data_IF_299132122271
#
_entry.id   IF_299132122271
#
_cell.length_a   1.000
_cell.length_b   1.000
_cell.length_c   1.000
_cell.angle_alpha   90.00
_cell.angle_beta   90.00
_cell.angle_gamma   90.00
#
_symmetry.space_group_name_H-M   'P 1'
#
loop_
_entity.id
_entity.type
_entity.pdbx_description
1 polymer ?
#
# COMPACT_ATOMS: atom_id res chain seq x y z
N UNK A 1 -18.00 42.05 26.46
CA UNK A 1 -17.12 40.64 26.70
C UNK A 1 -18.55 39.69 25.89
N UNK A 2 -17.46 39.45 25.21
CA UNK A 2 -18.04 38.38 23.63
C UNK A 2 -17.19 37.15 24.41
N UNK A 3 -17.75 36.22 24.41
CA UNK A 3 -17.31 34.99 24.79
C UNK A 3 -16.90 34.26 23.81
N UNK A 4 -15.47 33.77 23.64
CA UNK A 4 -15.04 32.78 22.58
C UNK A 4 -15.29 31.44 22.57
N UNK A 5 -16.41 31.02 21.34
CA UNK A 5 -16.76 29.79 21.43
C UNK A 5 -15.31 28.81 21.11
N UNK A 6 -15.13 28.45 22.03
CA UNK A 6 -14.02 27.45 21.78
C UNK A 6 -14.46 25.99 21.48
N UNK A 7 -14.43 25.49 19.91
CA UNK A 7 -14.76 24.75 19.22
C UNK A 7 -14.53 23.02 19.85
N UNK A 8 -15.66 22.85 21.28
CA UNK A 8 -14.90 21.46 21.37
C UNK A 8 -14.52 20.27 20.08
N UNK A 9 -13.97 19.37 20.69
CA UNK A 9 -13.44 18.40 20.21
C UNK A 9 -14.74 17.42 20.03
N UNK A 10 -14.49 16.88 18.52
CA UNK A 10 -15.92 15.75 18.79
C UNK A 10 -15.06 14.85 19.21
N UNK A 11 -16.02 13.66 20.21
CA UNK A 11 -15.56 12.66 20.86
C UNK A 11 -14.85 11.64 19.74
N UNK A 12 -13.83 10.78 20.37
CA UNK A 12 -13.35 10.38 19.45
C UNK A 12 -13.79 9.43 19.65
N UNK A 13 -14.34 8.26 18.12
CA UNK A 13 -14.74 7.25 18.36
C UNK A 13 -13.95 6.09 18.64
N UNK A 14 -14.06 5.39 19.55
CA UNK A 14 -13.20 4.14 20.06
C UNK A 14 -14.10 3.24 19.33
N UNK A 15 -12.85 2.04 18.51
CA UNK A 15 -14.08 1.47 17.20
C UNK A 15 -13.51 0.06 18.32
N UNK A 16 -15.26 -0.82 18.82
CA UNK A 16 -14.75 -1.90 19.68
C UNK A 16 -14.48 -3.13 18.51
N UNK A 17 -13.97 -3.96 18.91
CA UNK A 17 -13.00 -4.70 17.92
C UNK A 17 -14.48 -5.91 17.59
N UNK A 18 -15.34 -5.67 18.45
CA UNK A 18 -17.00 -6.71 18.11
C UNK A 18 -18.04 -5.96 17.18
N UNK A 19 -17.02 -4.47 16.79
CA UNK A 19 -18.14 -4.12 15.63
C UNK A 19 -17.51 -4.23 14.65
N UNK A 20 -16.22 -4.73 14.41
CA UNK A 20 -15.47 -4.78 12.99
C UNK A 20 -16.02 -6.14 12.55
N UNK A 21 -16.92 -5.23 11.31
CA UNK A 21 -17.03 -6.00 10.12
C UNK A 21 -15.91 -7.46 9.79
N UNK A 22 -16.43 -8.54 8.88
CA UNK A 22 -15.12 -9.24 9.60
C UNK A 22 -14.09 -9.78 8.05
N UNK A 23 -13.69 -8.17 7.45
CA UNK A 23 -12.78 -8.45 6.64
C UNK A 23 -11.02 -8.96 7.15
N UNK A 24 -11.32 -8.90 8.42
CA UNK A 24 -10.13 -9.26 9.05
C UNK A 24 -9.73 -10.92 8.80
N UNK A 25 -10.85 -11.60 7.45
CA UNK A 25 -10.79 -12.56 7.45
C UNK A 25 -9.96 -12.94 6.31
N UNK A 26 -8.59 -13.96 6.34
CA UNK A 26 -7.31 -13.42 5.43
C UNK A 26 -7.34 -14.38 4.04
N UNK A 27 -7.41 -13.79 2.80
CA UNK A 27 -7.74 -14.23 1.62
C UNK A 27 -8.77 -12.96 0.95
N UNK A 28 -8.64 -11.68 1.30
CA UNK A 28 -9.04 -11.05 0.99
C UNK A 28 -8.75 -9.85 -0.19
N UNK A 29 -9.12 -9.60 -1.67
CA UNK A 29 -8.45 -9.04 -2.79
C UNK A 29 -9.13 -7.09 -2.38
N UNK A 30 -8.05 -6.54 -2.71
CA UNK A 30 -7.51 -4.93 -2.60
C UNK A 30 -7.43 -4.42 -3.84
N UNK A 31 -8.12 -3.85 -4.40
CA UNK A 31 -8.02 -3.73 -5.84
C UNK A 31 -8.28 -2.45 -6.39
N UNK A 32 -6.94 -1.21 -6.06
CA UNK A 32 -7.57 0.23 -6.43
C UNK A 32 -6.43 0.89 -7.00
N UNK A 33 -6.08 2.09 -6.88
CA UNK A 33 -5.14 3.25 -7.47
C UNK A 33 -4.71 3.53 -6.40
N UNK A 34 -3.44 4.17 -7.48
CA UNK A 34 -1.99 5.12 -6.06
C UNK A 34 -2.50 6.61 -6.36
N UNK A 35 -3.42 7.21 -5.18
CA UNK A 35 -3.75 8.51 -5.37
C UNK A 35 -5.07 8.71 -6.07
N UNK A 36 -5.61 9.69 -6.04
CA UNK A 36 -7.04 9.59 -6.19
C UNK A 36 -7.01 11.37 -6.56
N UNK A 37 -6.15 12.43 -6.83
CA UNK A 37 -6.13 13.54 -7.48
C UNK A 37 -5.37 13.81 -8.44
N UNK A 38 -5.94 14.12 -9.98
CA UNK A 38 -5.24 13.96 -11.24
C UNK A 38 -6.23 14.77 -11.59
N UNK A 39 -5.67 15.69 -12.46
CA UNK A 39 -6.59 16.90 -13.12
C UNK A 39 -6.81 16.06 -14.85
N UNK A 40 -6.11 15.01 -15.15
CA UNK A 40 -6.81 14.49 -16.63
C UNK A 40 -7.67 13.46 -16.05
N UNK A 41 -7.80 13.14 -14.99
CA UNK A 41 -9.07 12.29 -14.61
C UNK A 41 -10.39 12.89 -14.49
N UNK A 42 -10.54 13.83 -14.50
CA UNK A 42 -11.87 15.19 -14.33
C UNK A 42 -12.58 15.50 -15.52
N UNK A 43 -13.82 14.94 -15.81
CA UNK A 43 -14.36 14.82 -16.90
C UNK A 43 -14.82 13.31 -18.07
N UNK A 44 -13.52 12.53 -17.10
CA UNK A 44 -13.87 11.28 -18.35
C UNK A 44 -14.14 10.11 -16.53
N UNK A 45 -12.68 9.74 -15.65
CA UNK A 45 -13.14 9.09 -14.64
C UNK A 45 -14.30 9.68 -13.46
N UNK A 46 -13.75 11.16 -12.97
CA UNK A 46 -14.45 12.07 -12.71
C UNK A 46 -15.81 12.83 -12.93
N UNK A 47 -16.98 12.53 -12.86
CA UNK A 47 -18.52 13.38 -13.16
C UNK A 47 -18.03 14.92 -13.50
N UNK A 48 -18.16 15.92 -14.84
CA UNK A 48 -18.07 16.93 -14.89
C UNK A 48 -19.24 17.76 -13.47
N UNK A 49 -17.76 18.57 -13.17
CA UNK A 49 -18.62 19.22 -12.05
C UNK A 49 -18.03 18.69 -10.48
N UNK A 50 -17.65 17.14 -10.32
CA UNK A 50 -17.20 17.45 -9.57
C UNK A 50 -16.38 18.22 -8.32
N UNK A 51 -16.65 18.60 -7.32
CA UNK A 51 -15.85 19.11 -6.34
C UNK A 51 -14.77 18.46 -5.69
N UNK A 52 -13.68 18.98 -5.90
CA UNK A 52 -12.46 18.31 -5.27
C UNK A 52 -12.21 17.60 -4.26
N UNK A 53 -13.03 17.95 -3.40
CA UNK A 53 -13.32 17.31 -2.21
C UNK A 53 -13.85 16.06 -1.92
N UNK A 54 -14.64 15.90 -2.99
CA UNK A 54 -15.26 14.63 -3.32
C UNK A 54 -14.42 13.71 -3.89
N UNK A 55 -13.45 13.85 -4.59
CA UNK A 55 -13.08 13.07 -5.63
C UNK A 55 -12.69 11.71 -4.91
N UNK A 56 -12.07 11.54 -3.37
CA UNK A 56 -11.68 10.24 -2.49
C UNK A 56 -13.29 9.77 -2.21
N UNK A 57 -14.34 10.60 -1.76
CA UNK A 57 -15.57 9.75 -1.73
C UNK A 57 -16.13 9.12 -2.72
N UNK A 58 -16.21 10.01 -4.17
CA UNK A 58 -16.32 8.98 -5.48
C UNK A 58 -15.45 7.80 -5.60
N UNK A 59 -14.16 8.02 -5.62
CA UNK A 59 -13.20 6.70 -5.87
C UNK A 59 -13.20 5.88 -4.91
N UNK A 60 -13.79 5.76 -3.63
CA UNK A 60 -14.17 5.31 -3.27
C UNK A 60 -15.38 4.57 -2.84
N UNK A 61 -16.46 4.29 -3.74
CA UNK A 61 -17.22 3.88 -3.80
C UNK A 61 -17.40 3.00 -5.32
N UNK A 62 -16.07 3.23 -5.45
CA UNK A 62 -15.79 2.05 -6.87
C UNK A 62 -14.72 1.06 -6.40
N UNK A 63 -13.96 1.12 -5.66
CA UNK A 63 -12.30 0.36 -5.40
C UNK A 63 -13.18 0.22 -3.54
N UNK A 64 -12.15 -0.90 -3.29
CA UNK A 64 -12.53 -1.06 -1.20
C UNK A 64 -11.23 -1.00 -1.23
N UNK A 65 -9.78 -0.19 -1.88
CA UNK A 65 -8.61 0.41 -1.56
C UNK A 65 -7.82 0.92 -2.25
N UNK A 66 -7.07 2.05 -1.33
CA UNK A 66 -6.76 3.21 -2.29
C UNK A 66 -4.84 3.32 -1.43
N UNK A 67 -3.49 3.27 -2.47
CA UNK A 67 -2.70 3.43 -1.72
C UNK A 67 -2.50 5.06 -1.44
N UNK A 68 -2.37 6.25 -0.58
CA UNK A 68 -2.00 7.28 -0.31
C UNK A 68 -0.17 7.51 -0.72
N UNK A 69 -0.29 8.33 -2.06
CA UNK A 69 0.77 8.92 -2.14
C UNK A 69 1.39 10.44 -1.75
N UNK A 70 0.63 11.38 -1.02
CA UNK A 70 0.87 12.20 -0.76
C UNK A 70 2.15 12.32 0.72
N UNK A 71 1.94 11.45 1.49
CA UNK A 71 2.93 10.75 2.61
C UNK A 71 4.51 10.46 1.94
N UNK A 72 4.52 10.59 0.62
CA UNK A 72 5.88 10.62 0.26
C UNK A 72 6.65 11.91 0.33
N UNK A 73 6.15 12.71 0.16
CA UNK A 73 6.49 13.50 -0.29
C UNK A 73 6.77 14.76 0.56
N UNK A 74 5.77 14.72 1.61
CA UNK A 74 5.83 15.54 2.96
C UNK A 74 4.83 14.96 3.83
N UNK A 75 4.96 15.45 4.97
CA UNK A 75 4.21 15.65 6.49
C UNK A 75 2.76 15.76 5.94
N UNK A 76 1.74 14.89 6.39
CA UNK A 76 0.21 15.39 5.90
C UNK A 76 0.37 15.68 7.41
N UNK A 77 -1.21 16.41 7.76
CA UNK A 77 -1.76 17.19 9.16
C UNK A 77 -3.13 16.10 9.32
N UNK A 78 -3.00 15.45 10.94
CA UNK A 78 -3.71 14.37 11.04
C UNK A 78 -5.30 14.53 10.73
N UNK A 79 -5.76 15.96 11.10
CA UNK A 79 -7.21 15.88 10.24
C UNK A 79 -7.27 15.54 9.06
N UNK A 80 -6.31 15.23 8.02
CA UNK A 80 -6.35 15.15 6.27
C UNK A 80 -6.92 13.60 6.91
N UNK A 81 -6.05 12.93 7.49
CA UNK A 81 -6.16 11.11 7.82
C UNK A 81 -7.98 10.90 8.45
N UNK A 82 -7.98 11.69 9.08
CA UNK A 82 -9.57 12.27 9.63
C UNK A 82 -10.21 11.81 8.53
N UNK A 83 -10.25 13.00 7.63
CA UNK A 83 -11.36 13.07 6.79
C UNK A 83 -10.97 12.36 5.47
N UNK A 84 -10.03 11.62 5.52
CA UNK A 84 -9.82 10.23 4.47
C UNK A 84 -10.95 9.31 4.96
N UNK A 85 -10.46 8.85 6.95
CA UNK A 85 -11.41 7.64 7.35
C UNK A 85 -12.46 7.70 6.95
N UNK A 86 -13.18 9.41 7.69
CA UNK A 86 -14.93 9.85 7.41
C UNK A 86 -15.45 9.72 6.13
N UNK A 87 -14.61 9.96 5.38
CA UNK A 87 -15.21 9.96 3.88
C UNK A 87 -15.50 8.65 2.95
N UNK A 88 -14.71 7.49 3.16
CA UNK A 88 -14.69 6.61 2.90
C UNK A 88 -15.97 5.12 3.34
N UNK A 89 -16.13 3.91 3.00
CA UNK A 89 -17.18 3.39 3.48
C UNK A 89 -15.96 2.33 4.85
N UNK A 90 -17.53 2.12 5.56
CA UNK A 90 -16.39 0.91 6.23
C UNK A 90 -15.82 -0.71 5.70
N UNK A 91 -14.90 -1.21 6.05
CA UNK A 91 -14.57 -2.32 5.41
C UNK A 91 -13.38 -1.72 4.43
N UNK A 92 -13.33 -0.11 4.40
CA UNK A 92 -12.18 0.23 3.32
C UNK A 92 -10.84 0.53 3.75
N UNK A 93 -9.80 -0.09 3.10
CA UNK A 93 -8.35 0.07 3.32
C UNK A 93 -7.81 0.81 2.71
N UNK A 94 -6.49 1.53 3.76
CA UNK A 94 -5.45 2.36 2.92
C UNK A 94 -4.27 1.94 2.61
N UNK A 95 -3.56 1.58 1.64
CA UNK A 95 -2.12 1.71 1.88
C UNK A 95 -1.65 2.98 2.08
N UNK A 96 -0.58 3.05 2.60
CA UNK A 96 0.94 4.23 2.81
C UNK A 96 2.03 3.68 1.86
N UNK A 97 2.07 5.07 1.48
CA UNK A 97 3.62 5.55 0.53
C UNK A 97 4.53 6.19 1.81
N UNK A 98 5.33 5.17 2.38
CA UNK A 98 6.70 5.57 2.66
C UNK A 98 7.29 6.95 2.93
N UNK A 99 7.63 7.82 3.45
CA UNK A 99 8.49 9.14 3.19
C UNK A 99 9.57 8.86 2.24
N UNK A 100 9.86 9.49 1.43
CA UNK A 100 10.40 9.60 0.84
C UNK A 100 12.40 10.35 1.44
N UNK A 101 11.98 10.82 2.41
CA UNK A 101 13.08 11.67 3.12
C UNK A 101 13.96 10.39 3.93
N UNK A 102 13.42 9.29 4.66
CA UNK A 102 13.32 7.93 4.76
C UNK A 102 14.10 7.25 3.24
N UNK A 103 13.53 6.70 2.25
CA UNK A 103 13.84 6.01 1.72
C UNK A 103 15.15 6.28 0.45
N UNK A 104 14.51 7.71 0.25
CA UNK A 104 15.95 8.13 -1.17
C UNK A 104 16.73 9.30 -0.38
N UNK A 105 16.65 9.84 0.83
CA UNK A 105 17.65 11.15 1.20
C UNK A 105 18.43 10.19 2.67
N UNK A 106 17.82 9.60 3.08
CA UNK A 106 18.58 8.99 4.21
C UNK A 106 19.24 8.08 3.76
N UNK A 107 18.70 7.02 2.82
CA UNK A 107 19.06 5.89 2.15
C UNK A 107 18.92 4.57 3.34
N UNK A 108 18.02 5.04 4.42
CA UNK A 108 17.61 4.14 5.53
C UNK A 108 18.54 4.29 6.42
N UNK A 109 19.48 5.35 6.74
CA UNK A 109 20.51 5.33 7.57
C UNK A 109 20.01 6.30 8.85
N UNK A 110 20.33 6.06 10.49
CA UNK A 110 19.37 7.08 11.09
C UNK A 110 17.78 7.20 10.72
N UNK A 111 17.32 6.53 10.62
CA UNK A 111 15.77 6.78 10.61
C UNK A 111 14.95 6.84 11.41
N UNK A 112 15.13 6.48 12.78
CA UNK A 112 14.59 6.55 14.15
C UNK A 112 13.53 7.79 14.09
N UNK A 113 14.06 8.98 14.23
CA UNK A 113 13.66 10.07 14.29
C UNK A 113 12.78 10.68 13.14
N UNK A 114 13.09 9.76 11.85
CA UNK A 114 12.33 10.46 10.34
C UNK A 114 11.07 9.29 10.13
N UNK A 115 11.18 8.26 11.05
CA UNK A 115 9.86 7.11 11.11
C UNK A 115 9.09 7.80 11.80
N UNK A 116 10.14 8.32 13.50
CA UNK A 116 8.95 8.87 14.66
C UNK A 116 7.82 9.47 13.93
N UNK A 117 8.54 10.93 13.58
CA UNK A 117 7.96 11.86 12.59
C UNK A 117 6.66 11.74 11.57
N UNK A 118 7.17 10.68 10.87
CA UNK A 118 5.99 9.95 9.63
C UNK A 118 4.98 9.18 10.07
N UNK A 119 4.72 8.06 11.60
CA UNK A 119 4.09 8.04 11.76
C UNK A 119 3.04 8.68 12.94
N UNK A 120 3.82 9.74 13.68
CA UNK A 120 2.97 11.06 14.22
C UNK A 120 2.26 12.40 13.43
N UNK A 121 2.90 12.00 12.24
CA UNK A 121 1.78 12.83 11.23
C UNK A 121 -0.01 12.54 10.98
N UNK A 122 -0.45 11.22 11.62
CA UNK A 122 -1.54 11.25 11.93
C UNK A 122 -2.27 9.93 11.21
N UNK A 123 -1.31 8.81 10.78
CA UNK A 123 -1.51 7.87 10.43
C UNK A 123 -2.49 6.60 10.78
N UNK A 124 -2.20 6.58 12.64
CA UNK A 124 -3.03 5.87 13.07
C UNK A 124 -4.50 6.27 13.05
N UNK A 125 -4.58 8.22 12.64
CA UNK A 125 -6.35 8.18 12.46
C UNK A 125 -6.81 7.56 11.60
N UNK A 126 -6.40 6.90 10.93
CA UNK A 126 -7.26 6.35 9.76
C UNK A 126 -7.61 4.82 10.24
N UNK A 127 -7.34 4.75 11.92
CA UNK A 127 -7.66 3.56 12.78
C UNK A 127 -8.14 2.12 12.03
N UNK A 128 -9.06 1.44 11.99
CA UNK A 128 -9.17 0.28 10.98
C UNK A 128 -9.35 0.11 10.14
N UNK A 129 -8.78 1.66 8.86
CA UNK A 129 -8.68 1.77 7.82
C UNK A 129 -7.68 1.83 7.26
N UNK A 130 -6.29 1.57 7.99
CA UNK A 130 -5.30 1.67 8.02
C UNK A 130 -4.17 -0.28 7.31
N UNK A 131 -3.83 0.11 6.26
CA UNK A 131 -3.67 -1.33 5.37
C UNK A 131 -1.85 -0.86 5.77
N UNK A 132 -1.30 -1.79 4.73
CA UNK A 132 0.37 -1.92 4.71
C UNK A 132 1.06 -0.53 4.13
N UNK A 133 1.78 -0.39 4.58
CA UNK A 133 3.16 0.38 4.16
C UNK A 133 4.27 0.09 3.34
N UNK A 134 4.09 0.97 2.37
CA UNK A 134 5.06 0.82 0.98
C UNK A 134 6.34 1.38 1.37
N UNK A 135 7.42 1.05 1.22
CA UNK A 135 8.82 1.76 1.25
C UNK A 135 9.65 1.72 -0.12
N UNK A 136 9.48 1.97 -0.91
CA UNK A 136 10.14 2.50 -2.07
C UNK A 136 11.04 2.67 -2.35
N UNK A 137 12.63 2.08 -2.87
CA UNK A 137 13.62 2.35 -3.18
C UNK A 137 13.75 3.21 -4.19
N UNK A 138 14.83 4.34 -4.24
CA UNK A 138 15.71 4.21 -5.65
C UNK A 138 15.94 3.39 -6.51
N UNK A 139 16.22 3.68 -7.67
CA UNK A 139 16.54 2.90 -8.89
C UNK A 139 18.37 2.82 -8.34
N UNK A 140 19.00 4.16 -7.69
CA UNK A 140 20.39 3.70 -7.83
C UNK A 140 21.01 2.86 -6.31
N UNK A 141 19.80 2.53 -5.71
CA UNK A 141 20.09 1.84 -4.15
C UNK A 141 20.00 0.45 -4.55
N UNK A 142 21.23 0.25 -4.26
CA UNK A 142 21.91 -1.56 -4.10
C UNK A 142 21.40 -2.21 -2.92
N UNK A 143 21.11 -3.79 -3.13
CA UNK A 143 21.28 -4.18 -1.32
C UNK A 143 22.45 -4.06 -0.57
N UNK A 144 21.72 -4.13 0.30
CA UNK A 144 22.78 -3.78 1.88
C UNK A 144 21.97 -4.64 2.74
N UNK A 145 22.46 -6.23 2.93
CA UNK A 145 21.72 -7.56 4.13
C UNK A 145 21.76 -6.24 5.32
N UNK A 146 22.78 -5.84 5.80
CA UNK A 146 22.80 -5.45 7.42
C UNK A 146 22.54 -3.98 7.19
N UNK A 147 21.92 -3.13 6.24
CA UNK A 147 21.63 -1.85 6.25
C UNK A 147 19.85 -2.16 6.23
N UNK A 148 19.52 -3.00 5.88
CA UNK A 148 18.05 -3.15 5.65
C UNK A 148 17.75 -4.10 7.04
N UNK A 149 18.48 -5.18 7.38
CA UNK A 149 18.00 -5.64 8.64
C UNK A 149 17.99 -4.61 9.63
N UNK A 150 19.29 -3.86 9.64
CA UNK A 150 18.84 -3.02 10.49
C UNK A 150 17.50 -1.75 10.57
N UNK A 151 16.93 -1.49 9.38
CA UNK A 151 15.77 -0.90 9.12
C UNK A 151 14.75 -1.69 9.41
N UNK A 152 14.98 -2.91 9.07
CA UNK A 152 13.39 -3.64 9.40
C UNK A 152 13.80 -3.96 11.03
N UNK A 153 14.44 -3.67 11.64
CA UNK A 153 14.82 -3.92 13.35
C UNK A 153 13.81 -2.57 13.62
N UNK A 154 13.74 -1.82 13.52
CA UNK A 154 12.94 -0.17 13.36
C UNK A 154 11.46 -0.56 13.18
N UNK A 155 11.28 -1.29 12.44
CA UNK A 155 9.63 -0.82 11.79
C UNK A 155 8.86 -1.87 12.55
N UNK A 156 7.92 -0.72 13.12
CA UNK A 156 6.91 -1.23 14.08
C UNK A 156 5.93 -2.27 13.68
N UNK A 157 5.90 -3.25 14.61
CA UNK A 157 4.73 -4.35 13.84
C UNK A 157 3.18 -4.90 14.72
N UNK A 158 2.88 -3.52 15.08
CA UNK A 158 1.66 -3.24 15.95
C UNK A 158 1.32 -2.11 15.33
N UNK A 159 -0.44 -1.65 15.68
CA UNK A 159 -0.34 0.10 15.84
C UNK A 159 -0.14 0.88 17.14
N UNK A 160 -0.14 -0.59 18.48
CA UNK A 160 0.56 0.15 19.54
C UNK A 160 1.89 0.43 19.67
N UNK A 161 2.94 -0.21 18.82
CA UNK A 161 4.12 0.30 18.48
C UNK A 161 4.69 1.55 17.65
N UNK A 162 3.76 1.59 16.80
CA UNK A 162 3.12 2.76 15.56
C UNK A 162 3.02 3.97 16.60
N UNK A 163 2.24 4.03 18.01
CA UNK A 163 2.03 5.22 18.75
C UNK A 163 2.91 5.37 19.79
N UNK A 164 4.00 4.18 20.30
CA UNK A 164 4.78 4.11 21.33
C UNK A 164 6.08 4.88 20.01
N UNK A 165 6.21 4.42 18.92
CA UNK A 165 6.96 5.45 18.61
C UNK A 165 6.70 6.41 17.83
N UNK A 166 5.38 6.82 17.70
CA UNK A 166 5.25 8.42 17.14
C UNK A 166 5.03 9.34 18.58
N UNK A 167 5.31 8.92 19.60
CA UNK A 167 5.68 9.50 20.77
C UNK A 167 6.95 10.27 20.79
N UNK A 168 7.89 9.35 20.12
CA UNK A 168 9.36 10.25 19.88
C UNK A 168 9.38 10.84 18.98
N UNK A 169 8.62 11.18 18.39
CA UNK A 169 8.77 12.48 17.35
C UNK A 169 9.21 13.99 17.66
N UNK A 170 10.00 14.32 16.68
CA UNK A 170 10.80 15.71 17.05
C UNK A 170 10.14 17.40 16.67
N UNK A 171 10.62 18.06 16.74
CA UNK A 171 9.59 19.50 17.47
C UNK A 171 8.84 20.24 16.56
N UNK A 172 9.16 19.86 15.04
CA UNK A 172 8.29 19.68 13.67
C UNK A 172 7.12 19.73 14.36
N UNK A 173 6.67 18.49 14.60
CA UNK A 173 4.96 17.92 14.97
C UNK A 173 4.87 18.32 16.17
N UNK A 174 5.62 19.40 17.13
CA UNK A 174 4.82 19.55 18.61
C UNK A 174 3.55 20.28 18.51
N UNK A 175 2.48 20.05 19.44
CA UNK A 175 0.88 20.62 19.27
C UNK A 175 -0.06 19.75 18.05
N UNK A 176 0.47 19.08 16.97
CA UNK A 176 0.17 19.01 15.85
C UNK A 176 0.23 16.81 15.70
N UNK A 177 1.03 16.14 16.52
CA UNK A 177 1.07 14.91 16.58
C UNK A 177 -0.16 13.93 16.75
N UNK A 178 -0.34 13.16 16.12
CA UNK A 178 -1.13 11.77 16.24
C UNK A 178 -0.51 10.43 16.74
N UNK A 179 -0.41 9.97 18.05
CA UNK A 179 0.04 9.22 18.78
C UNK A 179 -0.68 8.14 19.35
N UNK A 180 -1.87 8.38 19.03
CA UNK A 180 -2.87 7.59 19.99
C UNK A 180 -3.29 6.28 19.00
N UNK A 181 -3.23 4.70 19.07
CA UNK A 181 -4.12 3.79 18.66
C UNK A 181 -5.60 3.43 18.50
N UNK A 182 -5.74 4.11 17.75
CA UNK A 182 -7.48 3.91 17.90
C UNK A 182 -7.92 2.32 17.38
N UNK A 183 -7.06 1.46 16.86
CA UNK A 183 -7.52 0.11 17.02
C UNK A 183 -6.36 -0.73 17.46
N UNK A 184 -6.03 -1.89 17.82
CA UNK A 184 -5.29 -3.18 17.82
C UNK A 184 -4.93 -3.83 17.07
N UNK A 185 -4.15 -3.88 15.78
CA UNK A 185 -4.03 -4.41 14.97
C UNK A 185 -2.44 -4.98 14.33
N UNK A 186 -2.12 -5.80 13.75
CA UNK A 186 -0.75 -5.89 13.40
C UNK A 186 -1.06 -4.74 11.88
N UNK A 187 0.77 -4.13 12.05
CA UNK A 187 1.18 -3.28 10.98
C UNK A 187 2.01 -3.96 9.87
N UNK A 188 2.08 -3.98 8.49
CA UNK A 188 2.35 -4.68 7.21
C UNK A 188 3.69 -4.01 6.97
N UNK A 189 4.54 -4.22 6.58
CA UNK A 189 4.80 -3.72 5.49
C UNK A 189 5.51 -4.27 4.05
N UNK A 190 6.04 -3.32 3.20
CA UNK A 190 6.65 -3.69 1.96
C UNK A 190 7.14 -3.18 1.19
N UNK A 191 8.43 -3.52 0.76
CA UNK A 191 9.26 -3.40 -0.04
C UNK A 191 9.33 -3.52 -1.77
N UNK A 192 9.28 -2.23 -2.12
CA UNK A 192 9.77 -1.83 -3.60
C UNK A 192 10.91 -1.41 -3.95
N UNK A 193 11.81 -2.62 -4.74
CA UNK A 193 12.87 -2.76 -5.35
C UNK A 193 12.75 -1.96 -7.17
N UNK A 194 14.19 -1.29 -7.06
CA UNK A 194 14.46 -1.16 -8.28
C UNK A 194 15.60 -1.38 -9.24
N UNK A 195 16.59 -2.45 -8.40
CA UNK A 195 18.08 -2.27 -9.31
C UNK A 195 18.42 -4.01 -8.94
N UNK A 196 18.85 -4.25 -9.84
CA UNK A 196 19.21 -6.01 -9.75
C UNK A 196 19.81 -6.71 -8.98
N UNK A 197 20.57 -6.19 -8.14
CA UNK A 197 21.21 -6.73 -7.16
C UNK A 197 20.59 -6.93 -5.46
N UNK A 198 18.72 -6.92 -5.57
CA UNK A 198 17.68 -7.23 -5.27
C UNK A 198 17.39 -8.75 -5.82
N UNK A 199 17.98 -8.88 -6.73
CA UNK A 199 17.57 -10.67 -7.47
C UNK A 199 18.62 -11.97 -6.51
N UNK A 200 18.28 -11.96 -4.95
CA UNK A 200 19.00 -12.70 -4.93
C UNK A 200 18.39 -13.46 -3.39
N UNK A 201 18.64 -14.66 -3.39
CA UNK A 201 18.46 -15.80 -2.10
C UNK A 201 18.42 -15.07 -0.99
N UNK A 202 19.12 -14.03 -0.88
CA UNK A 202 19.79 -13.72 0.49
C UNK A 202 18.27 -12.64 0.92
N UNK A 203 18.26 -11.95 -0.12
CA UNK A 203 17.37 -10.70 -0.28
C UNK A 203 15.57 -11.43 0.11
N UNK A 204 16.04 -12.10 -0.66
CA UNK A 204 14.09 -13.02 -0.11
C UNK A 204 13.78 -13.70 1.12
N UNK A 205 15.19 -14.18 1.71
CA UNK A 205 15.61 -14.65 3.04
C UNK A 205 15.19 -13.99 4.51
N UNK A 206 15.81 -12.56 3.92
CA UNK A 206 15.48 -11.67 5.14
C UNK A 206 14.35 -11.03 4.87
N UNK A 207 13.60 -10.40 4.05
CA UNK A 207 12.39 -10.28 3.35
C UNK A 207 11.21 -11.19 4.61
N UNK A 208 11.32 -12.60 4.29
CA UNK A 208 10.39 -13.53 4.78
C UNK A 208 11.15 -13.76 6.18
N UNK A 209 12.37 -13.25 7.05
CA UNK A 209 12.49 -13.45 8.27
C UNK A 209 11.77 -12.59 9.32
N UNK A 210 11.68 -11.18 8.85
CA UNK A 210 10.71 -9.93 8.78
C UNK A 210 9.23 -10.11 8.73
N UNK A 211 8.72 -11.16 7.98
CA UNK A 211 7.36 -10.92 7.28
C UNK A 211 6.91 -9.53 6.84
N UNK A 212 8.21 -9.09 6.16
CA UNK A 212 7.99 -8.20 5.15
C UNK A 212 7.77 -8.37 3.68
N UNK A 213 6.60 -7.80 3.43
CA UNK A 213 6.29 -8.38 1.69
C UNK A 213 7.05 -7.71 0.81
N UNK A 214 7.29 -8.19 -0.31
CA UNK A 214 7.89 -7.98 -1.94
C UNK A 214 6.89 -7.46 -2.27
N UNK A 215 7.23 -6.27 -2.98
CA UNK A 215 6.22 -6.04 -4.02
C UNK A 215 6.52 -6.11 -5.20
N UNK A 216 5.29 -7.16 -6.13
CA UNK A 216 5.60 -7.40 -6.97
C UNK A 216 4.96 -6.07 -8.06
N UNK A 217 6.53 -5.74 -8.43
CA UNK A 217 5.81 -3.98 -9.34
C UNK A 217 6.03 -4.89 -10.77
N UNK A 218 5.00 -4.62 -11.04
CA UNK A 218 5.40 -4.37 -13.33
C UNK A 218 5.55 -3.22 -13.57
N UNK A 219 6.61 -3.10 -14.41
CA UNK A 219 7.53 -2.33 -14.59
C UNK A 219 8.25 -2.81 -15.92
N UNK A 220 8.52 -1.96 -16.93
CA UNK A 220 9.71 -2.12 -18.11
C UNK A 220 11.10 -1.83 -17.55
N UNK A 221 11.40 -1.06 -16.66
CA UNK A 221 12.71 -1.07 -16.19
C UNK A 221 13.67 -1.90 -15.19
N UNK A 222 12.69 -2.14 -14.31
CA UNK A 222 13.18 -2.78 -12.90
C UNK A 222 13.10 -4.28 -12.85
N UNK A 223 13.27 -5.10 -12.30
CA UNK A 223 13.19 -6.64 -11.80
C UNK A 223 11.85 -6.61 -10.93
N UNK A 224 11.08 -7.43 -12.20
CA UNK A 224 9.52 -8.34 -11.86
C UNK A 224 10.13 -9.77 -10.64
N UNK A 225 10.03 -9.80 -9.59
CA UNK A 225 10.07 -10.81 -8.84
C UNK A 225 8.51 -11.58 -8.16
N UNK A 226 8.75 -12.64 -8.67
CA UNK A 226 7.20 -13.22 -7.53
C UNK A 226 7.43 -13.99 -6.18
N UNK A 227 8.15 -13.88 -5.82
CA UNK A 227 8.49 -14.57 -4.41
C UNK A 227 7.43 -13.71 -3.48
N UNK A 228 6.57 -15.21 -2.50
CA UNK A 228 6.20 -14.56 -1.89
C UNK A 228 6.44 -14.44 -0.32
N UNK A 229 6.97 -13.57 0.29
CA UNK A 229 7.86 -13.10 1.47
C UNK A 229 6.99 -12.91 2.64
N UNK A 230 5.40 -12.40 2.26
CA UNK A 230 4.78 -12.22 3.53
C UNK A 230 3.53 -12.88 3.67
N UNK A 231 2.41 -12.83 4.99
CA UNK A 231 0.85 -13.21 4.57
C UNK A 231 0.25 -12.26 3.66
N UNK A 232 0.87 -11.49 2.86
CA UNK A 232 0.08 -11.03 2.13
C UNK A 232 1.18 -10.89 1.01
N UNK A 233 0.41 -10.32 -0.55
CA UNK A 233 0.69 -9.64 -1.43
C UNK A 233 0.29 -8.59 -1.71
N UNK A 234 1.62 -7.76 -2.41
CA UNK A 234 1.00 -6.12 -2.42
C UNK A 234 1.46 -5.87 -3.81
N UNK A 235 0.98 -5.99 -5.28
CA UNK A 235 1.45 -4.94 -6.34
C UNK A 235 1.39 -3.95 -6.93
N UNK A 236 1.90 -3.94 -7.19
CA UNK A 236 1.83 -2.28 -7.79
C UNK A 236 2.63 -1.98 -9.69
N UNK A 237 1.38 -1.62 -10.20
CA UNK A 237 1.59 -2.15 -11.70
C UNK A 237 1.48 -0.24 -12.43
N UNK A 238 2.94 -0.56 -13.25
CA UNK A 238 3.22 1.11 -13.21
C UNK A 238 2.39 1.05 -15.17
N UNK A 239 2.15 0.01 -15.51
CA UNK A 239 1.97 0.27 -17.06
C UNK A 239 2.82 -0.63 -17.60
N UNK A 240 2.31 -1.72 -18.65
CA UNK A 240 2.74 -2.70 -18.97
C UNK A 240 3.78 -2.42 -20.42
N UNK A 241 3.28 -1.49 -21.18
CA UNK A 241 4.32 -0.66 -22.16
C UNK A 241 5.22 0.61 -21.79
N UNK A 242 4.72 1.55 -21.36
CA UNK A 242 5.54 2.82 -20.91
C UNK A 242 5.30 3.30 -19.31
N UNK A 243 6.09 3.53 -18.88
CA UNK A 243 6.05 3.58 -17.02
C UNK A 243 5.38 4.62 -16.76
N UNK A 244 4.37 4.56 -15.84
CA UNK A 244 3.24 5.56 -15.58
C UNK A 244 1.99 6.12 -16.96
N UNK A 245 2.45 5.63 -18.30
CA UNK A 245 1.83 6.37 -18.85
C UNK A 245 1.12 5.12 -20.29
N UNK A 246 1.44 3.88 -20.05
CA UNK A 246 0.50 2.94 -20.53
C UNK A 246 -0.80 2.01 -20.18
N UNK A 247 -1.95 1.79 -20.74
CA UNK A 247 -2.83 1.13 -19.91
C UNK A 247 -2.83 -0.44 -20.23
N UNK A 248 -3.59 -1.16 -19.37
CA UNK A 248 -3.56 -3.02 -19.58
C UNK A 248 -4.25 -3.48 -20.18
N UNK A 249 -3.67 -4.21 -21.74
CA UNK A 249 -4.54 -4.35 -22.43
C UNK A 249 -5.30 -5.81 -21.31
N UNK A 250 -6.52 -6.66 -22.47
CA UNK A 250 -7.24 -7.61 -21.74
C UNK A 250 -6.73 -9.05 -21.59
N UNK A 251 -5.81 -9.34 -22.32
CA UNK A 251 -4.90 -10.24 -21.80
C UNK A 251 -4.00 -10.16 -20.80
N UNK A 252 -3.41 -8.88 -20.51
CA UNK A 252 -2.62 -8.72 -19.39
C UNK A 252 -3.18 -8.43 -18.60
N UNK A 253 -4.67 -8.11 -17.98
CA UNK A 253 -5.26 -8.07 -16.90
C UNK A 253 -5.74 -9.73 -16.85
N UNK A 254 -6.09 -10.63 -17.66
CA UNK A 254 -6.65 -12.03 -17.29
C UNK A 254 -5.36 -12.21 -16.85
N UNK A 255 -4.62 -12.15 -17.18
CA UNK A 255 -3.12 -12.72 -16.38
C UNK A 255 -3.09 -12.44 -15.20
N UNK A 256 -3.02 -11.44 -14.94
CA UNK A 256 -2.87 -10.13 -13.59
C UNK A 256 -3.74 -10.89 -12.71
N UNK A 257 -5.31 -10.87 -13.57
CA UNK A 257 -6.79 -11.23 -12.42
C UNK A 257 -6.28 -12.68 -12.19
N UNK A 258 -5.70 -13.70 -12.84
CA UNK A 258 -5.14 -15.30 -12.37
C UNK A 258 -4.32 -15.50 -11.62
N UNK A 259 -3.07 -14.57 -11.33
CA UNK A 259 -2.49 -14.39 -10.35
C UNK A 259 -2.67 -13.49 -8.79
N UNK A 260 -3.23 -12.80 -9.15
CA UNK A 260 -4.56 -12.33 -7.76
C UNK A 260 -5.13 -13.11 -7.51
N UNK A 261 -5.87 -14.29 -8.08
CA UNK A 261 -6.85 -15.34 -7.42
C UNK A 261 -5.78 -16.29 -7.39
N UNK A 262 -4.75 -16.59 -7.66
CA UNK A 262 -3.80 -17.97 -7.06
C UNK A 262 -3.22 -17.31 -5.56
N UNK A 263 -2.84 -15.81 -5.44
CA UNK A 263 -2.32 -15.62 -4.29
C UNK A 263 -3.07 -15.33 -3.09
N UNK A 264 -4.17 -15.04 -3.68
CA UNK A 264 -5.27 -14.64 -2.37
C UNK A 264 -6.23 -16.14 -1.94
N UNK A 265 -5.74 -17.30 -2.76
CA UNK A 265 -5.64 -18.75 -1.85
C UNK A 265 -4.33 -19.54 -1.96
N UNK A 266 -3.61 -18.24 -1.50
CA UNK A 266 -2.65 -19.40 -0.99
C UNK A 266 -1.64 -19.78 -1.64
N UNK A 267 -1.68 -19.92 -2.99
CA UNK A 267 -0.67 -19.99 -4.08
C UNK A 267 0.48 -18.88 -4.41
N UNK A 268 1.66 -19.99 -4.84
CA UNK A 268 2.53 -18.47 -5.72
C UNK A 268 2.09 -18.59 -7.31
N UNK A 269 2.82 -17.52 -7.87
CA UNK A 269 2.48 -17.30 -9.26
C UNK A 269 3.39 -18.19 -10.11
N UNK A 270 3.24 -18.69 -11.11
CA UNK A 270 4.36 -19.73 -11.93
C UNK A 270 5.15 -18.69 -12.35
N UNK A 271 6.47 -19.08 -12.78
CA UNK A 271 6.94 -18.01 -13.48
C UNK A 271 6.53 -18.96 -15.02
N UNK A 272 6.23 -18.02 -16.00
CA UNK A 272 5.65 -17.86 -17.32
C UNK A 272 6.40 -18.04 -18.37
N UNK A 273 7.09 -18.83 -19.09
CA UNK A 273 7.34 -18.86 -20.52
C UNK A 273 8.06 -17.54 -20.86
N UNK A 274 9.23 -17.71 -21.65
CA UNK A 274 9.69 -16.65 -22.10
C UNK A 274 9.19 -16.00 -23.35
N UNK A 275 7.93 -16.01 -23.93
CA UNK A 275 7.12 -15.15 -24.66
C UNK A 275 6.46 -14.46 -24.02
N UNK A 276 6.26 -14.45 -22.92
CA UNK A 276 5.12 -13.47 -22.35
C UNK A 276 6.20 -12.04 -21.62
N UNK A 277 5.69 -10.89 -22.44
CA UNK A 277 5.81 -9.73 -21.27
C UNK A 277 6.40 -9.62 -19.79
N UNK A 278 4.82 -9.91 -19.36
CA UNK A 278 4.83 -10.20 -18.06
C UNK A 278 5.66 -11.61 -17.07
N UNK A 279 7.27 -11.49 -17.86
CA UNK A 279 7.69 -12.48 -17.30
C UNK A 279 8.57 -11.94 -15.85
N UNK A 280 7.84 -12.59 -14.68
CA UNK A 280 8.54 -12.25 -13.46
C UNK A 280 9.32 -13.58 -13.44
N UNK A 281 10.06 -13.37 -12.67
CA UNK A 281 10.79 -14.73 -11.93
C UNK A 281 11.14 -14.85 -10.11
N UNK A 282 11.62 -16.22 -9.90
CA UNK A 282 11.79 -16.33 -8.07
C UNK A 282 13.54 -16.15 -8.22
N UNK A 283 13.66 -15.26 -7.33
CA UNK A 283 15.26 -14.96 -6.93
C UNK A 283 15.57 -15.87 -6.01
N UNK A 284 14.68 -16.79 -4.97
CA UNK A 284 14.53 -17.69 -4.24
C UNK A 284 13.98 -19.18 -4.87
N UNK A 285 15.24 -20.22 -4.45
CA UNK A 285 15.06 -21.48 -4.79
C UNK A 285 13.74 -22.16 -4.26
N UNK A 286 13.71 -21.43 -2.82
CA UNK A 286 13.01 -21.91 -2.00
C UNK A 286 11.57 -21.46 -1.96
N UNK A 287 10.32 -22.47 -2.00
CA UNK A 287 8.72 -21.49 -2.13
C UNK A 287 8.85 -21.12 -0.63
N UNK A 288 7.31 -20.21 -0.67
CA UNK A 288 6.89 -19.57 0.45
C UNK A 288 6.20 -20.56 1.57
N UNK A 289 5.97 -20.02 2.45
CA UNK A 289 5.29 -21.06 3.34
C UNK A 289 3.86 -20.99 2.99
N UNK A 290 3.36 -22.74 2.64
CA UNK A 290 1.63 -22.56 2.82
C UNK A 290 1.01 -21.66 3.28
N UNK A 291 0.47 -21.33 3.06
CA UNK A 291 -1.17 -20.46 3.30
C UNK A 291 -2.12 -21.14 2.81
N UNK A 292 -3.79 -21.08 3.49
CA UNK A 292 -4.82 -21.54 2.64
C UNK A 292 -5.50 -20.10 1.83
N UNK A 293 -4.95 -19.08 3.02
CA UNK A 293 -5.41 -17.38 2.21
C UNK A 293 -4.39 -16.54 2.28
N UNK A 294 -4.29 -15.43 1.60
CA UNK A 294 -3.50 -14.65 1.59
C UNK A 294 -4.49 -13.23 1.24
N UNK A 295 -4.50 -12.13 1.88
CA UNK A 295 -4.53 -10.55 1.41
C UNK A 295 -3.96 -10.33 0.94
N UNK A 296 -4.47 -9.67 -0.89
CA UNK A 296 -3.51 -9.38 -1.90
C UNK A 296 -4.30 -7.92 -2.36
N UNK A 297 -2.87 -7.15 -2.15
CA UNK A 297 -3.51 -5.72 -2.65
C UNK A 297 -2.71 -5.17 -3.32
N UNK A 298 -3.60 -4.76 -4.75
CA UNK A 298 -3.29 -4.12 -6.14
C UNK A 298 -3.86 -3.00 -6.26
N UNK A 299 -2.39 -2.20 -6.84
CA UNK A 299 -2.68 -0.23 -7.04
C UNK A 299 -2.03 -0.47 -8.40
N UNK A 300 -2.92 0.11 -9.33
CA UNK A 300 -2.61 1.07 -10.65
C UNK A 300 -1.99 2.16 -10.44
N UNK A 301 -0.54 2.45 -10.75
CA UNK A 301 0.01 3.85 -10.27
C UNK A 301 0.19 4.07 -11.80
N UNK A 302 -0.58 4.07 -13.09
CA UNK A 302 -0.51 4.20 -14.31
C UNK A 302 -1.39 5.24 -14.65
N UNK A 303 -0.63 6.36 -13.82
CA UNK A 303 -1.42 7.80 -13.31
C UNK A 303 -1.12 8.85 -14.47
N UNK A 304 -0.29 9.03 -15.30
CA UNK A 304 0.17 9.82 -16.47
C UNK A 304 -1.12 10.17 -16.93
N UNK A 305 -1.80 9.13 -17.31
CA UNK A 305 -2.98 9.24 -18.01
C UNK A 305 -4.15 8.46 -17.25
N UNK A 306 -5.52 8.63 -17.77
CA UNK A 306 -7.12 8.23 -16.81
C UNK A 306 -7.02 6.43 -16.94
N UNK A 307 -5.89 5.88 -17.55
CA UNK A 307 -5.94 4.66 -17.86
C UNK A 307 -5.77 3.62 -16.42
N UNK A 308 -5.29 4.09 -15.03
CA UNK A 308 -5.45 3.57 -13.47
C UNK A 308 -6.77 3.14 -13.40
N UNK A 309 -8.12 4.02 -13.49
CA UNK A 309 -8.85 3.55 -12.45
C UNK A 309 -10.01 2.67 -13.83
N UNK A 310 -9.67 2.71 -14.81
CA UNK A 310 -10.15 2.00 -15.47
C UNK A 310 -9.99 0.52 -15.95
N UNK A 311 -8.61 0.58 -15.48
CA UNK A 311 -7.53 -0.63 -15.46
C UNK A 311 -7.69 -1.48 -14.03
N UNK A 312 -7.94 -1.00 -13.00
CA UNK A 312 -8.28 -1.29 -11.79
C UNK A 312 -9.97 -1.70 -11.90
N UNK A 313 -10.35 -0.99 -12.46
CA UNK A 313 -12.13 -1.77 -12.72
C UNK A 313 -12.24 -2.82 -13.37
N UNK A 314 -11.12 -2.99 -14.18
CA UNK A 314 -11.29 -4.14 -14.91
C UNK A 314 -10.69 -5.21 -14.88
N UNK A 315 -9.64 -5.09 -13.69
CA UNK A 315 -9.29 -6.25 -13.07
C UNK A 315 -10.05 -6.78 -11.88
N UNK A 316 -10.55 -6.03 -11.33
CA UNK A 316 -11.50 -6.29 -9.98
C UNK A 316 -12.75 -7.15 -10.65
N UNK A 317 -13.57 -7.06 -11.87
CA UNK A 317 -14.58 -7.51 -12.43
C UNK A 317 -13.94 -8.87 -12.93
N UNK A 318 -12.74 -8.77 -13.42
CA UNK A 318 -11.80 -9.98 -13.71
C UNK A 318 -11.80 -11.36 -12.65
N UNK A 319 -11.02 -10.55 -11.53
CA UNK A 319 -10.94 -11.79 -9.75
C UNK A 319 -12.71 -11.77 -9.29
N UNK A 320 -13.31 -11.40 -9.40
CA UNK A 320 -14.70 -11.43 -9.07
C UNK A 320 -14.93 -12.44 -9.87
N UNK A 321 -15.05 -12.14 -11.44
CA UNK A 321 -15.91 -13.68 -12.20
C UNK A 321 -14.86 -14.91 -11.62
N UNK A 322 -13.91 -14.90 -11.48
CA UNK A 322 -12.75 -16.13 -11.40
C UNK A 322 -13.22 -16.60 -9.99
N UNK A 323 -13.43 -15.68 -9.01
CA UNK A 323 -13.79 -15.80 -7.39
C UNK A 323 -15.20 -16.94 -7.48
N UNK A 324 -16.28 -16.23 -8.36
CA UNK A 324 -17.63 -17.04 -8.43
C UNK A 324 -17.26 -18.42 -9.21
N UNK A 325 -16.72 -18.43 -11.08
CA UNK A 325 -16.34 -19.79 -10.93
C UNK A 325 -16.04 -20.85 -10.59
N UNK A 326 -15.29 -20.65 -9.23
CA UNK A 326 -14.98 -21.38 -8.62
C UNK A 326 -15.64 -22.14 -7.13
N UNK A 327 -16.43 -22.08 -7.48
CA UNK A 327 -17.92 -21.78 -6.02
C UNK A 327 -18.80 -23.00 -6.74
#
# INVERSE_FOLDING_TARGET
MAQQDVCRPTPRRVYDIADMSPHLATGSTHIGISGWRYQGWRGSFYPPGLPRRLELQHASRIFNSIEINGTHYSLLRPSSFEQWRDATPDGFTFALKGSRFITHMLKLRGAEGALANFFAQGVLALGPKMGPILWQFAPRFAFDAERLSTFFDLLPRTTTDVAALAHEHGPRLKGRAFTEALVKQPVRHCIEIRHDSFVCPEFIALLRKHNIGLVVADTVEWPLLFDVTSDFVYCRLHGSEELYASGYGDAALDTWAKRVVRWAHGEEAEDETASSRLHGHHASPTPARKRQKRDVFVYFDNDAKVHAPYDAQALQRRVEKLHTAKK
#
